data_IF_958156484711
#
_entry.id   IF_958156484711
#
_cell.length_a   1.000
_cell.length_b   1.000
_cell.length_c   1.000
_cell.angle_alpha   90.00
_cell.angle_beta   90.00
_cell.angle_gamma   90.00
#
_symmetry.space_group_name_H-M   'P 1'
#
loop_
_entity.id
_entity.type
_entity.pdbx_description
1 polymer ?
#
# COMPACT_ATOMS: atom_id res chain seq x y z
N UNK A 1 -2.76 -73.55 53.35
CA UNK A 1 -3.86 -71.54 53.44
C UNK A 1 -2.89 -70.81 53.28
N UNK A 2 -1.37 -71.04 53.35
CA UNK A 2 -0.29 -69.83 52.67
C UNK A 2 -0.10 -69.81 51.32
N UNK A 3 -0.08 -70.99 50.99
CA UNK A 3 0.29 -71.10 49.49
C UNK A 3 -0.47 -70.63 48.63
N UNK A 4 -2.49 -70.73 48.36
CA UNK A 4 -3.05 -70.27 47.90
C UNK A 4 -3.50 -68.78 48.03
N UNK A 5 -2.67 -68.10 49.04
CA UNK A 5 -2.71 -66.89 49.03
C UNK A 5 -1.53 -66.16 48.68
N UNK A 6 -0.55 -67.02 48.73
CA UNK A 6 0.51 -66.28 47.59
C UNK A 6 0.47 -66.54 46.32
N UNK A 7 -0.35 -67.04 45.31
CA UNK A 7 -0.74 -67.30 43.96
C UNK A 7 -1.87 -65.93 43.51
N UNK A 8 -2.84 -65.99 44.94
CA UNK A 8 -3.41 -64.72 44.59
C UNK A 8 -2.95 -63.27 44.57
N UNK A 9 -1.73 -63.28 45.71
CA UNK A 9 -1.42 -61.88 45.43
C UNK A 9 -0.69 -61.72 44.11
N UNK A 10 0.57 -62.74 43.63
CA UNK A 10 1.58 -62.71 42.21
C UNK A 10 0.17 -62.20 41.39
N UNK A 11 -0.92 -63.09 41.11
CA UNK A 11 -1.80 -62.95 39.96
C UNK A 11 -2.31 -61.38 39.85
N UNK A 12 -2.27 -60.95 41.10
CA UNK A 12 -2.95 -59.70 41.71
C UNK A 12 -1.99 -58.22 40.93
N UNK A 13 -1.28 -58.62 41.52
CA UNK A 13 0.21 -57.90 41.36
C UNK A 13 0.55 -57.81 39.45
N UNK A 14 0.35 -59.20 38.96
CA UNK A 14 0.77 -59.08 37.44
C UNK A 14 -0.04 -58.67 36.47
N UNK A 15 -1.52 -58.45 37.05
CA UNK A 15 -2.98 -57.41 36.57
C UNK A 15 -3.00 -56.16 37.04
N UNK A 16 -2.24 -55.99 38.27
CA UNK A 16 -1.80 -54.36 38.11
C UNK A 16 -0.88 -53.53 37.65
N UNK A 17 0.15 -54.62 37.03
CA UNK A 17 1.35 -54.28 36.18
C UNK A 17 1.20 -54.05 34.42
N UNK A 18 0.04 -55.35 34.53
CA UNK A 18 -0.33 -54.94 32.80
C UNK A 18 -1.27 -53.70 32.54
N UNK A 19 -2.17 -53.01 33.83
CA UNK A 19 -2.95 -52.20 33.54
C UNK A 19 -2.27 -50.41 33.17
N UNK A 20 -0.43 -50.64 33.90
CA UNK A 20 0.39 -49.54 33.92
C UNK A 20 0.48 -49.18 32.57
N UNK A 21 1.13 -50.82 31.60
CA UNK A 21 1.53 -50.30 30.22
C UNK A 21 0.31 -50.03 29.38
N UNK A 22 -1.06 -49.86 29.62
CA UNK A 22 -1.48 -49.24 28.37
C UNK A 22 -1.94 -47.76 28.58
N UNK A 23 -1.93 -46.67 29.40
CA UNK A 23 -2.03 -45.35 29.71
C UNK A 23 -1.19 -44.65 29.08
N UNK A 24 -0.16 -44.81 27.97
CA UNK A 24 0.57 -44.17 27.31
C UNK A 24 0.23 -43.96 24.90
N UNK A 25 -1.10 -44.30 25.34
CA UNK A 25 -1.11 -43.69 24.28
C UNK A 25 -1.61 -42.18 23.85
N UNK A 26 -1.03 -41.64 23.45
CA UNK A 26 -0.80 -40.09 23.08
C UNK A 26 -2.54 -40.37 21.96
N UNK A 27 -3.07 -40.16 23.17
CA UNK A 27 -4.59 -39.67 21.80
C UNK A 27 -4.07 -38.70 21.12
N UNK A 28 -3.46 -39.04 19.89
CA UNK A 28 -4.00 -37.59 18.86
C UNK A 28 -5.28 -37.00 18.87
N UNK A 29 -6.09 -36.50 19.62
CA UNK A 29 -7.09 -35.97 19.49
C UNK A 29 -6.82 -35.25 18.09
N UNK A 30 -7.35 -35.82 16.62
CA UNK A 30 -7.68 -34.92 15.49
C UNK A 30 -8.94 -34.50 15.55
N UNK A 31 -9.00 -33.05 16.70
CA UNK A 31 -9.80 -32.30 16.48
C UNK A 31 -10.87 -32.17 15.13
N UNK A 32 -11.87 -32.93 15.28
CA UNK A 32 -12.80 -33.07 14.04
C UNK A 32 -13.49 -31.83 14.38
N UNK A 33 -13.81 -30.80 14.92
CA UNK A 33 -13.46 -29.48 14.18
C UNK A 33 -13.57 -29.11 13.35
N UNK A 34 -14.68 -28.09 13.07
CA UNK A 34 -14.44 -26.99 11.51
C UNK A 34 -12.95 -26.31 12.06
N UNK A 35 -12.24 -26.10 10.65
CA UNK A 35 -10.92 -25.81 10.73
C UNK A 35 -11.45 -23.82 10.78
N UNK A 36 -10.42 -23.41 11.52
CA UNK A 36 -10.80 -22.11 11.47
C UNK A 36 -10.34 -21.28 10.36
N UNK A 37 -11.04 -20.58 9.84
CA UNK A 37 -10.47 -19.72 8.48
C UNK A 37 -10.82 -18.47 8.95
N UNK A 38 -9.57 -17.84 8.26
CA UNK A 38 -9.40 -16.66 8.51
C UNK A 38 -9.73 -16.42 7.12
N UNK A 39 -10.56 -15.04 6.64
CA UNK A 39 -10.27 -14.74 5.02
C UNK A 39 -9.75 -13.07 5.28
N UNK A 40 -8.60 -12.48 4.16
CA UNK A 40 -8.48 -11.71 4.05
C UNK A 40 -9.33 -10.73 2.76
N UNK A 41 -9.59 -9.49 2.11
CA UNK A 41 -9.55 -8.62 1.31
C UNK A 41 -8.37 -8.35 1.09
N UNK A 42 -7.77 -8.57 -0.04
CA UNK A 42 -6.29 -7.87 -0.48
C UNK A 42 -6.72 -7.27 -1.73
N UNK A 43 -5.94 -6.35 -2.33
CA UNK A 43 -5.70 -5.59 -3.56
C UNK A 43 -5.30 -6.75 -4.68
N UNK A 44 -5.68 -6.71 -5.41
CA UNK A 44 -5.47 -7.36 -6.68
C UNK A 44 -3.96 -7.32 -7.22
N UNK A 45 -3.61 -8.43 -8.18
CA UNK A 45 -2.38 -8.55 -8.52
C UNK A 45 -1.47 -8.82 -7.88
N UNK A 46 0.08 -8.43 -7.64
CA UNK A 46 1.32 -9.14 -6.62
C UNK A 46 0.92 -9.00 -5.46
N UNK A 47 0.54 -8.09 -4.69
CA UNK A 47 -0.35 -8.13 -3.79
C UNK A 47 -0.90 -10.14 -3.15
N UNK A 48 -1.90 -10.09 -3.65
CA UNK A 48 -2.74 -11.46 -3.40
C UNK A 48 -1.31 -12.63 -4.03
N UNK A 49 -0.36 -12.22 -4.71
CA UNK A 49 0.61 -13.13 -5.32
C UNK A 49 1.61 -13.44 -4.48
N UNK A 50 1.97 -12.55 -3.42
CA UNK A 50 2.55 -12.28 -2.26
C UNK A 50 2.33 -13.17 -1.25
N UNK A 51 0.58 -12.53 -0.66
CA UNK A 51 -0.18 -13.44 0.27
C UNK A 51 -0.13 -15.00 -0.28
N UNK A 52 -0.50 -15.82 -1.52
CA UNK A 52 -1.32 -16.71 -1.99
C UNK A 52 0.76 -17.95 -1.51
N UNK A 53 1.59 -16.86 -1.93
CA UNK A 53 3.34 -17.90 -1.99
C UNK A 53 3.52 -18.26 -0.52
N UNK A 54 3.01 -17.21 0.33
CA UNK A 54 3.43 -17.30 1.94
C UNK A 54 2.70 -17.73 2.66
N UNK A 55 1.01 -18.10 2.85
CA UNK A 55 0.46 -18.48 3.75
C UNK A 55 0.25 -19.39 4.24
N UNK A 56 1.29 -20.62 3.59
CA UNK A 56 0.42 -21.61 3.56
C UNK A 56 1.50 -22.40 4.36
N UNK A 57 2.88 -21.78 4.87
CA UNK A 57 3.54 -21.77 6.78
C UNK A 57 2.75 -21.47 7.68
N UNK A 58 1.77 -20.50 7.66
CA UNK A 58 0.76 -19.68 8.83
C UNK A 58 0.14 -21.02 8.65
N UNK A 59 -0.79 -21.22 7.71
CA UNK A 59 -1.90 -22.40 7.80
C UNK A 59 -1.23 -23.46 8.54
N UNK A 60 -0.30 -23.94 8.11
CA UNK A 60 -0.21 -25.02 9.14
C UNK A 60 0.82 -25.03 10.32
N UNK A 61 1.75 -23.42 10.91
CA UNK A 61 1.77 -23.22 11.92
C UNK A 61 0.57 -22.87 13.42
N UNK A 62 -0.65 -22.59 12.59
CA UNK A 62 -1.55 -22.32 13.38
C UNK A 62 -2.94 -23.03 13.16
N UNK A 63 -2.71 -24.21 12.39
CA UNK A 63 -3.76 -25.56 12.12
C UNK A 63 -4.81 -24.15 11.60
N UNK A 64 -4.79 -23.41 10.62
CA UNK A 64 -6.35 -22.82 10.33
C UNK A 64 -6.26 -22.92 8.03
N UNK A 65 -6.96 -22.07 8.11
CA UNK A 65 -7.24 -21.63 6.61
C UNK A 65 -6.85 -20.63 6.39
N UNK A 66 -6.67 -20.11 5.33
CA UNK A 66 -6.54 -18.70 4.71
C UNK A 66 -6.94 -18.34 3.20
N UNK A 67 -8.02 -17.89 3.62
CA UNK A 67 -9.08 -17.45 2.12
C UNK A 67 -8.47 -15.99 1.62
N UNK A 68 -7.81 -15.83 0.68
CA UNK A 68 -7.43 -14.60 -0.11
C UNK A 68 -8.49 -13.99 -1.16
N UNK A 69 -9.17 -13.26 -0.59
CA UNK A 69 -10.58 -12.38 -1.74
C UNK A 69 -9.15 -11.51 -2.24
N UNK A 70 -9.54 -11.74 -3.64
CA UNK A 70 -8.89 -10.34 -4.31
C UNK A 70 -9.66 -8.98 -4.84
N UNK A 71 -9.49 -8.29 -4.49
CA UNK A 71 -10.21 -6.65 -4.78
C UNK A 71 -9.64 -5.89 -5.87
N UNK A 72 -10.81 -5.01 -6.58
CA UNK A 72 -9.97 -3.81 -7.16
C UNK A 72 -9.44 -2.59 -6.57
N UNK A 73 -8.73 -2.12 -6.73
CA UNK A 73 -8.02 -0.68 -6.01
C UNK A 73 -9.45 -0.18 -6.05
N UNK A 74 -10.46 -0.17 -6.87
CA UNK A 74 -11.93 0.70 -7.09
C UNK A 74 -13.14 0.17 -5.85
N UNK A 75 -13.06 -1.17 -6.31
CA UNK A 75 -14.34 -2.06 -5.30
C UNK A 75 -14.23 -2.13 -3.48
N UNK A 76 -12.31 -2.56 -3.20
CA UNK A 76 -11.62 -2.45 -2.02
C UNK A 76 -12.67 -1.93 -0.95
N UNK A 77 -12.77 -0.64 -0.93
CA UNK A 77 -13.08 0.78 0.02
C UNK A 77 -14.33 0.57 0.40
N UNK A 78 -15.61 0.60 -0.95
CA UNK A 78 -16.57 0.27 -0.89
C UNK A 78 -17.56 -1.58 -0.46
N UNK A 79 -16.47 -2.14 -0.66
CA UNK A 79 -16.80 -3.85 -0.44
C UNK A 79 -16.66 -3.82 1.54
N UNK A 80 -15.43 -3.53 2.03
CA UNK A 80 -15.02 -3.60 3.48
C UNK A 80 -15.76 -2.46 3.93
N UNK A 81 -16.41 -1.17 3.68
CA UNK A 81 -17.22 -0.43 4.10
C UNK A 81 -19.19 -0.79 4.06
N UNK A 82 -19.01 -1.90 3.49
CA UNK A 82 -20.48 -2.65 2.49
C UNK A 82 -20.77 -3.65 4.17
N UNK A 83 -19.39 -4.57 4.14
CA UNK A 83 -19.00 -5.60 4.93
C UNK A 83 -19.31 -5.42 6.75
N UNK A 84 -18.59 -4.21 6.65
CA UNK A 84 -18.61 -3.73 7.96
C UNK A 84 -19.76 -3.32 8.79
N UNK A 85 -21.31 -3.73 8.07
CA UNK A 85 -22.18 -3.20 8.71
C UNK A 85 -23.06 -4.50 9.39
N UNK A 86 -22.52 -5.71 8.80
CA UNK A 86 -22.69 -7.02 9.41
C UNK A 86 -21.92 -7.39 10.89
N UNK A 87 -22.90 -7.73 11.73
CA UNK A 87 -22.83 -8.38 13.10
C UNK A 87 -21.23 -9.37 12.87
N UNK A 88 -21.15 -10.01 12.21
CA UNK A 88 -19.84 -11.02 12.05
C UNK A 88 -19.39 -10.56 10.36
N UNK A 89 -18.76 -9.74 10.05
CA UNK A 89 -17.54 -9.74 8.37
C UNK A 89 -17.44 -11.18 8.15
N UNK A 90 -17.53 -11.07 6.38
CA UNK A 90 -16.96 -12.02 5.94
C UNK A 90 -15.87 -11.75 5.73
N UNK A 91 -14.55 -10.57 6.40
CA UNK A 91 -13.30 -10.76 6.25
C UNK A 91 -12.70 -10.21 7.74
N UNK A 92 -11.75 -11.20 7.97
CA UNK A 92 -10.70 -10.81 9.27
C UNK A 92 -9.91 -10.02 9.19
N UNK A 93 -9.13 -9.75 7.79
CA UNK A 93 -8.07 -9.13 7.95
C UNK A 93 -8.51 -7.95 6.59
N UNK A 94 -7.85 -6.65 6.15
CA UNK A 94 -8.39 -5.91 4.96
C UNK A 94 -7.18 -5.13 4.59
N UNK A 95 -6.67 -5.36 3.33
CA UNK A 95 -5.84 -4.07 2.87
C UNK A 95 -6.43 -3.24 2.97
N UNK A 96 -5.78 -1.97 3.23
CA UNK A 96 -5.92 -0.62 3.15
C UNK A 96 -5.04 0.31 2.55
N UNK A 97 -5.32 1.56 1.37
CA UNK A 97 -4.68 2.36 1.07
C UNK A 97 -4.44 3.06 2.26
N UNK A 98 -3.42 3.99 2.71
CA UNK A 98 -3.00 4.57 3.79
C UNK A 98 -3.80 5.60 4.09
N UNK A 99 -4.60 7.06 2.83
CA UNK A 99 -5.05 7.43 2.93
C UNK A 99 -6.56 7.74 4.16
N UNK A 100 -6.83 6.24 3.58
CA UNK A 100 -8.60 5.88 4.34
C UNK A 100 -8.50 5.64 5.25
N UNK A 101 -7.37 5.21 6.30
CA UNK A 101 -7.16 5.14 7.78
C UNK A 101 -7.94 6.02 8.41
N UNK A 102 -8.11 7.25 8.17
CA UNK A 102 -8.98 8.49 9.05
C UNK A 102 -10.69 7.98 9.26
N UNK A 103 -10.69 7.43 7.86
CA UNK A 103 -12.38 7.03 7.46
C UNK A 103 -12.85 5.68 8.29
N UNK A 104 -11.78 5.02 7.90
CA UNK A 104 -11.84 3.43 8.61
C UNK A 104 -11.89 3.31 10.07
N UNK A 105 -11.25 4.47 10.61
CA UNK A 105 -11.02 4.44 12.10
C UNK A 105 -12.20 5.21 12.68
N UNK A 106 -12.62 6.29 11.85
CA UNK A 106 -13.98 6.53 12.41
C UNK A 106 -15.54 6.28 12.24
N UNK A 107 -15.26 5.28 11.27
CA UNK A 107 -16.63 4.42 10.96
C UNK A 107 -16.35 2.65 12.03
N UNK A 108 -14.93 3.03 12.89
CA UNK A 108 -14.78 2.05 13.48
C UNK A 108 -14.85 0.39 12.56
N UNK A 109 -14.34 0.79 11.88
CA UNK A 109 -13.92 -0.90 10.57
C UNK A 109 -13.03 -1.09 11.18
N UNK A 110 -12.04 -1.15 12.01
CA UNK A 110 -10.48 -1.68 12.64
C UNK A 110 -10.47 -1.00 13.43
N UNK A 111 -9.93 -2.41 14.03
CA UNK A 111 -9.39 -2.33 15.47
C UNK A 111 -8.53 -1.80 15.94
N UNK A 112 -7.88 -1.08 17.37
CA UNK A 112 -6.84 -0.85 17.47
C UNK A 112 -6.01 -2.24 18.20
N UNK A 113 -5.03 -2.17 16.88
CA UNK A 113 -3.52 -3.01 17.92
C UNK A 113 -2.94 -3.40 18.64
N UNK A 114 -3.04 -1.93 18.99
CA UNK A 114 -2.38 -1.75 20.64
C UNK A 114 -3.03 -2.60 21.75
N UNK A 115 -4.30 -2.01 21.64
CA UNK A 115 -5.18 -2.87 22.53
C UNK A 115 -5.32 -4.58 22.21
N UNK A 116 -5.30 -5.16 20.94
CA UNK A 116 -5.34 -6.32 21.16
C UNK A 116 -4.07 -7.07 21.46
N UNK A 117 -2.82 -5.70 21.83
CA UNK A 117 -1.55 -6.45 22.13
C UNK A 117 -0.29 -6.60 21.40
N UNK A 118 -0.56 -5.60 20.09
CA UNK A 118 0.57 -5.71 19.25
C UNK A 118 1.54 -4.20 20.35
N UNK A 119 2.66 -4.53 19.57
CA UNK A 119 3.57 -4.24 20.18
C UNK A 119 4.43 -3.39 18.41
N UNK A 120 4.93 -2.22 18.86
CA UNK A 120 5.81 -1.53 17.92
C UNK A 120 6.71 -2.03 17.52
N UNK A 121 7.31 -2.47 15.97
CA UNK A 121 8.20 -3.39 15.47
C UNK A 121 9.32 -1.90 14.72
N UNK A 122 10.20 -1.59 15.33
CA UNK A 122 11.26 -0.41 15.48
C UNK A 122 12.38 -0.59 14.02
N UNK A 123 12.09 -2.08 13.73
CA UNK A 123 12.34 -2.14 11.86
C UNK A 123 11.80 -2.13 11.12
N UNK A 124 10.62 -1.38 11.17
CA UNK A 124 9.85 -0.87 10.19
C UNK A 124 10.58 0.43 9.58
N UNK A 125 10.27 0.49 8.31
CA UNK A 125 10.79 2.15 7.91
C UNK A 125 9.96 3.12 8.80
N UNK A 126 10.31 4.45 9.56
CA UNK A 126 9.83 5.30 10.23
C UNK A 126 8.42 5.92 9.65
N UNK A 127 8.28 6.15 8.44
CA UNK A 127 7.34 6.85 7.83
C UNK A 127 6.48 5.52 7.39
N UNK A 128 6.56 4.69 7.01
CA UNK A 128 5.50 3.82 6.44
C UNK A 128 4.69 2.97 8.45
N UNK A 129 5.86 3.15 9.41
CA UNK A 129 5.09 2.45 10.45
C UNK A 129 4.41 3.70 11.06
N UNK A 130 4.55 5.06 10.82
CA UNK A 130 3.53 5.95 11.32
C UNK A 130 1.73 6.15 10.68
N UNK A 131 2.11 5.74 9.49
CA UNK A 131 1.03 5.94 8.35
C UNK A 131 -0.29 5.00 8.83
N UNK A 132 0.28 3.58 10.17
CA UNK A 132 -0.67 3.07 10.65
C UNK A 132 -1.35 3.25 12.01
N UNK A 133 -0.37 4.30 12.53
CA UNK A 133 -1.09 5.66 13.59
C UNK A 133 -2.57 5.96 13.58
N UNK A 134 -3.22 6.25 14.79
CA UNK A 134 -4.21 7.40 15.02
C UNK A 134 -4.06 7.59 16.58
N UNK A 135 -4.25 9.18 16.82
CA UNK A 135 -3.86 10.19 16.21
C UNK A 135 -2.57 10.22 15.38
N UNK A 136 -2.62 10.19 13.96
CA UNK A 136 -1.11 10.41 13.27
C UNK A 136 -0.12 11.68 13.99
N UNK A 137 1.24 11.62 13.85
CA UNK A 137 1.53 10.43 13.88
C UNK A 137 1.96 9.67 14.87
N UNK A 138 1.64 10.02 16.51
CA UNK A 138 1.56 9.51 17.51
C UNK A 138 1.11 8.33 18.38
N UNK A 139 -0.07 8.20 17.59
CA UNK A 139 -1.13 7.48 18.34
C UNK A 139 -0.87 6.25 18.27
N UNK A 140 -1.98 5.40 18.80
CA UNK A 140 -1.76 4.08 19.01
C UNK A 140 -1.92 3.04 17.73
N UNK A 141 -1.78 2.11 17.53
CA UNK A 141 -1.22 1.46 16.04
C UNK A 141 -2.72 0.46 15.82
N UNK A 142 -3.29 1.09 14.28
CA UNK A 142 -4.40 0.59 13.82
C UNK A 142 -4.10 -0.45 12.82
N UNK A 143 -3.01 0.25 12.04
CA UNK A 143 -2.77 -1.25 10.88
C UNK A 143 -1.01 -1.12 10.93
N UNK A 144 -0.99 -2.48 10.23
CA UNK A 144 0.60 -2.54 10.02
C UNK A 144 1.25 -2.38 8.52
N UNK A 145 2.24 -1.80 7.95
CA UNK A 145 2.57 -1.39 6.83
C UNK A 145 2.86 -2.98 6.44
N UNK A 146 2.37 -3.35 5.04
CA UNK A 146 2.52 -4.56 4.49
C UNK A 146 3.15 -4.32 2.80
N UNK A 147 3.01 -3.28 1.99
CA UNK A 147 3.57 -3.09 0.68
C UNK A 147 4.07 -1.27 0.74
N UNK A 148 5.28 -1.26 0.78
CA UNK A 148 5.81 0.01 0.82
C UNK A 148 5.82 1.01 -0.07
N UNK A 149 5.01 0.96 -1.41
CA UNK A 149 4.70 2.00 -2.08
C UNK A 149 5.27 3.20 -1.74
N UNK A 150 5.80 3.79 -3.07
CA UNK A 150 6.50 5.22 -2.63
C UNK A 150 6.36 5.63 -4.26
N UNK A 151 5.85 6.70 -4.80
CA UNK A 151 5.75 7.30 -5.87
C UNK A 151 6.99 7.37 -6.83
N UNK A 152 7.54 6.92 -8.12
CA UNK A 152 8.81 7.42 -8.35
C UNK A 152 8.17 8.03 -10.25
N UNK A 153 9.09 8.31 -10.50
CA UNK A 153 9.21 8.65 -12.23
C UNK A 153 10.03 7.07 -12.68
N UNK A 154 9.13 6.76 -13.51
CA UNK A 154 9.67 5.43 -14.28
C UNK A 154 9.82 6.09 -16.03
N UNK A 155 10.87 5.36 -16.63
CA UNK A 155 11.44 5.65 -18.02
C UNK A 155 11.48 5.23 -18.92
N UNK A 156 11.65 5.65 -20.03
CA UNK A 156 11.85 4.18 -21.10
C UNK A 156 13.51 4.41 -21.72
N UNK A 157 14.15 4.04 -21.16
CA UNK A 157 16.13 4.68 -21.18
C UNK A 157 16.63 4.53 -22.72
N UNK A 158 15.53 3.86 -23.88
CA UNK A 158 16.14 4.38 -25.23
C UNK A 158 15.42 5.55 -25.58
N UNK A 159 14.31 6.14 -24.81
CA UNK A 159 14.09 7.28 -25.15
C UNK A 159 14.30 8.71 -24.39
N UNK A 160 14.74 8.46 -23.03
CA UNK A 160 15.52 8.98 -21.68
C UNK A 160 17.24 8.59 -21.61
N UNK A 161 18.20 9.14 -22.60
CA UNK A 161 19.60 8.19 -22.81
C UNK A 161 20.00 8.83 -21.36
N UNK A 162 20.17 10.58 -21.55
CA UNK A 162 20.83 10.98 -19.91
C UNK A 162 19.19 11.13 -18.88
N UNK A 163 19.38 10.25 -17.59
CA UNK A 163 18.37 10.54 -17.00
C UNK A 163 18.87 11.84 -16.06
N UNK A 164 19.69 12.57 -16.04
CA UNK A 164 20.02 14.20 -15.27
C UNK A 164 18.75 15.09 -15.75
N UNK A 165 17.89 14.86 -17.10
CA UNK A 165 16.91 15.33 -17.07
C UNK A 165 15.85 15.18 -16.62
N UNK A 166 15.97 14.47 -15.51
CA UNK A 166 14.71 13.97 -14.49
C UNK A 166 14.63 14.80 -13.14
N UNK A 167 15.77 15.81 -13.67
CA UNK A 167 15.85 16.42 -12.11
C UNK A 167 15.36 17.28 -11.45
N UNK A 168 14.27 17.97 -12.68
CA UNK A 168 13.40 19.05 -12.64
C UNK A 168 12.39 19.04 -13.27
N UNK A 169 11.07 19.59 -13.28
CA UNK A 169 9.92 19.66 -14.27
C UNK A 169 10.08 19.83 -15.33
N UNK A 170 10.91 21.10 -15.20
CA UNK A 170 10.99 21.69 -16.54
C UNK A 170 12.09 20.99 -17.72
N UNK A 171 12.68 20.21 -17.32
CA UNK A 171 13.72 19.76 -17.84
C UNK A 171 12.94 18.20 -18.69
N UNK A 172 12.31 17.40 -17.79
CA UNK A 172 10.95 16.45 -18.38
C UNK A 172 10.33 16.82 -19.47
N UNK A 173 9.65 18.05 -18.75
CA UNK A 173 8.82 19.16 -20.46
C UNK A 173 9.43 18.99 -21.31
N UNK A 174 10.62 19.02 -21.43
CA UNK A 174 11.31 20.00 -22.66
C UNK A 174 12.12 18.33 -23.15
N UNK A 175 12.15 17.19 -22.80
CA UNK A 175 12.32 15.94 -23.35
C UNK A 175 11.14 15.70 -23.34
N UNK A 176 10.03 15.75 -23.01
CA UNK A 176 8.87 15.42 -23.57
C UNK A 176 8.38 15.49 -24.53
N UNK A 177 8.36 17.17 -25.13
CA UNK A 177 8.22 17.71 -25.89
C UNK A 177 9.23 17.35 -27.08
N UNK A 178 10.62 17.33 -26.85
CA UNK A 178 11.33 16.43 -28.34
C UNK A 178 10.92 15.02 -28.80
N UNK A 179 10.93 13.76 -27.66
CA UNK A 179 10.58 12.55 -27.94
C UNK A 179 8.84 12.93 -28.66
N UNK A 180 7.89 13.79 -29.02
CA UNK A 180 6.66 14.13 -28.88
C UNK A 180 6.94 14.18 -30.51
N UNK A 181 7.47 15.38 -30.80
CA UNK A 181 8.47 15.52 -32.18
C UNK A 181 8.67 14.58 -32.59
N UNK A 182 9.47 13.14 -32.56
CA UNK A 182 9.51 12.29 -32.81
C UNK A 182 8.66 11.05 -32.98
N UNK A 183 7.46 11.67 -32.99
CA UNK A 183 6.39 10.97 -33.64
C UNK A 183 6.07 9.58 -31.88
N UNK A 184 6.44 9.94 -31.02
CA UNK A 184 6.91 8.85 -29.68
C UNK A 184 5.80 10.03 -28.78
N UNK A 185 5.32 9.20 -27.47
CA UNK A 185 4.52 9.71 -26.39
C UNK A 185 5.30 10.34 -25.33
N UNK A 186 5.43 11.82 -24.93
CA UNK A 186 6.19 12.04 -24.30
C UNK A 186 5.99 12.12 -22.43
N UNK A 187 5.30 11.77 -22.09
CA UNK A 187 4.59 12.01 -20.71
C UNK A 187 2.80 11.53 -20.97
N UNK A 188 2.95 9.99 -19.99
CA UNK A 188 1.72 9.05 -20.17
C UNK A 188 1.22 9.71 -18.26
N UNK A 189 0.06 9.31 -18.57
CA UNK A 189 -0.50 10.21 -17.16
C UNK A 189 -1.45 9.14 -17.03
N UNK A 190 -2.40 8.45 -15.97
CA UNK A 190 -3.51 8.20 -15.54
C UNK A 190 -4.36 9.18 -15.28
N UNK A 191 -5.09 9.55 -16.23
CA UNK A 191 -5.62 10.58 -16.20
C UNK A 191 -7.50 10.36 -16.17
N UNK A 192 -7.51 8.94 -15.51
CA UNK A 192 -9.70 8.84 -15.38
C UNK A 192 -9.74 9.71 -13.76
N UNK A 193 -11.03 9.80 -13.70
CA UNK A 193 -11.05 10.13 -12.36
C UNK A 193 -10.78 9.83 -11.22
N UNK A 194 -11.13 10.80 -10.01
CA UNK A 194 -11.08 10.47 -8.76
C UNK A 194 -9.16 9.99 -8.52
N UNK A 195 -8.84 9.12 -8.15
CA UNK A 195 -7.48 8.80 -7.71
C UNK A 195 -6.41 8.83 -8.40
N UNK A 196 -6.86 8.35 -9.70
CA UNK A 196 -6.10 8.11 -10.49
C UNK A 196 -5.69 9.54 -10.61
N UNK A 197 -6.26 9.96 -11.33
CA UNK A 197 -5.66 11.18 -12.08
C UNK A 197 -5.41 12.35 -10.35
N UNK A 198 -5.58 12.52 -9.29
CA UNK A 198 -5.37 12.84 -7.99
C UNK A 198 -3.76 12.73 -8.01
N UNK A 199 -3.72 11.52 -7.56
CA UNK A 199 -1.86 10.83 -7.63
C UNK A 199 -0.96 11.41 -8.51
N UNK A 200 -1.64 11.31 -9.45
CA UNK A 200 -1.22 11.72 -10.74
C UNK A 200 -0.76 13.14 -10.66
N UNK A 201 -1.67 14.30 -10.21
CA UNK A 201 -0.91 15.55 -10.41
C UNK A 201 -0.41 15.85 -8.81
N UNK A 202 -0.57 15.40 -7.58
CA UNK A 202 -0.43 16.04 -6.56
C UNK A 202 1.11 16.06 -5.95
N UNK A 203 1.89 15.50 -7.20
CA UNK A 203 3.69 15.27 -6.80
C UNK A 203 4.00 17.31 -7.71
N UNK A 204 3.39 17.42 -8.72
CA UNK A 204 3.61 18.41 -9.10
C UNK A 204 2.53 19.74 -8.67
N UNK A 205 1.56 19.67 -8.29
CA UNK A 205 0.90 20.98 -7.66
C UNK A 205 2.21 20.77 -6.09
N UNK A 206 2.18 19.84 -5.60
CA UNK A 206 3.58 19.89 -4.22
C UNK A 206 4.39 20.82 -5.20
N UNK A 207 5.33 20.36 -6.18
CA UNK A 207 6.65 20.69 -6.67
C UNK A 207 6.67 22.40 -7.23
N UNK A 208 5.06 22.64 -7.20
CA UNK A 208 4.94 24.14 -8.04
C UNK A 208 4.88 24.85 -6.69
N UNK A 209 4.92 24.39 -5.56
CA UNK A 209 4.22 24.90 -3.70
C UNK A 209 2.57 25.00 -4.08
N UNK A 210 1.65 24.39 -4.59
CA UNK A 210 0.46 24.21 -4.31
C UNK A 210 0.06 23.69 -3.17
N UNK A 211 -1.17 23.25 -2.69
CA UNK A 211 -1.17 22.23 -1.69
C UNK A 211 -2.65 22.40 -1.35
N UNK A 212 -3.59 21.21 -1.04
CA UNK A 212 -4.79 21.16 -0.57
C UNK A 212 -5.49 21.94 0.58
N UNK A 213 -4.14 21.52 1.61
CA UNK A 213 -4.77 22.25 2.95
C UNK A 213 -3.58 23.00 3.61
N UNK A 214 -3.67 23.93 4.42
CA UNK A 214 -2.36 24.19 5.30
C UNK A 214 -2.38 23.37 6.87
N UNK A 215 -1.83 23.53 7.71
CA UNK A 215 -1.34 23.04 8.54
C UNK A 215 -2.87 23.18 9.71
N UNK A 216 -4.04 23.92 9.58
CA UNK A 216 -5.16 24.07 10.36
C UNK A 216 -6.36 23.11 10.18
N UNK A 217 -5.87 22.82 8.70
CA UNK A 217 -6.79 21.58 7.93
C UNK A 217 -7.70 22.51 7.19
N UNK A 218 -7.25 23.80 6.96
CA UNK A 218 -8.32 25.22 6.02
C UNK A 218 -8.09 24.25 4.24
N UNK A 219 -9.01 24.73 3.79
CA UNK A 219 -8.71 24.23 2.09
C UNK A 219 -7.79 25.63 1.64
N UNK A 220 -6.34 25.40 1.00
CA UNK A 220 -5.97 26.30 0.42
C UNK A 220 -5.46 25.97 -1.37
N UNK A 221 -6.66 25.39 -1.89
CA UNK A 221 -6.05 24.79 -3.34
C UNK A 221 -6.28 25.83 -4.45
N UNK A 222 -7.11 27.00 -3.50
CA UNK A 222 -7.58 28.24 -4.47
C UNK A 222 -6.44 29.39 -4.32
N UNK A 223 -4.87 28.91 -5.05
CA UNK A 223 -3.88 29.63 -4.85
C UNK A 223 -2.71 29.81 -6.55
N UNK A 224 -2.40 30.76 -6.92
CA UNK A 224 -1.19 31.41 -7.72
C UNK A 224 -0.59 29.57 -7.94
N UNK A 225 0.12 29.29 -7.08
CA UNK A 225 0.53 28.15 -7.32
C UNK A 225 0.09 26.73 -8.04
N UNK A 226 -1.45 26.70 -7.22
CA UNK A 226 -1.92 25.34 -7.79
C UNK A 226 -2.48 25.54 -9.16
N UNK A 227 -2.21 26.65 -9.98
CA UNK A 227 -2.97 27.47 -11.12
C UNK A 227 -1.70 27.10 -11.83
N UNK A 228 -0.83 27.44 -11.59
CA UNK A 228 0.52 27.11 -12.42
C UNK A 228 0.95 26.12 -12.73
N UNK A 229 0.68 25.06 -11.27
CA UNK A 229 0.75 23.65 -11.55
C UNK A 229 -0.27 22.96 -12.34
N UNK A 230 -1.26 22.87 -12.13
CA UNK A 230 -2.27 22.66 -13.00
C UNK A 230 -2.29 22.93 -14.60
N UNK A 231 -1.58 24.61 -14.96
CA UNK A 231 -1.52 25.08 -16.34
C UNK A 231 -0.23 23.82 -16.86
N UNK A 232 0.65 24.14 -16.12
CA UNK A 232 1.89 23.15 -16.26
C UNK A 232 1.62 21.37 -16.39
N UNK A 233 0.81 20.53 -15.80
CA UNK A 233 0.24 19.47 -15.67
C UNK A 233 -0.56 19.26 -17.31
N UNK A 234 -1.49 20.52 -17.49
CA UNK A 234 -1.93 20.41 -18.82
C UNK A 234 -0.67 20.70 -20.19
N UNK A 235 -0.06 20.86 -19.89
CA UNK A 235 1.18 20.94 -21.53
C UNK A 235 2.18 19.74 -20.85
N UNK A 236 2.23 19.34 -20.06
CA UNK A 236 2.44 17.95 -20.11
C UNK A 236 1.87 16.61 -20.64
N UNK A 237 0.70 16.63 -20.61
CA UNK A 237 -0.40 16.08 -21.10
C UNK A 237 -0.77 16.04 -22.32
N UNK A 238 -0.51 17.43 -23.20
CA UNK A 238 -0.10 17.49 -24.76
C UNK A 238 0.56 16.69 -25.07
N UNK A 239 1.78 16.29 -24.68
CA UNK A 239 2.97 16.13 -24.87
C UNK A 239 2.84 14.32 -25.06
N UNK A 240 1.48 13.63 -24.49
CA UNK A 240 1.70 12.46 -24.65
C UNK A 240 0.38 11.82 -24.54
N UNK A 241 -0.21 10.98 -23.60
CA UNK A 241 -1.65 10.79 -23.52
C UNK A 241 -2.00 9.93 -21.93
N UNK A 242 -3.35 10.02 -22.31
CA UNK A 242 -4.39 9.03 -21.07
C UNK A 242 -4.39 7.72 -21.13
N UNK A 243 -3.59 6.94 -20.26
CA UNK A 243 -3.59 5.57 -20.11
C UNK A 243 -4.30 5.04 -19.03
N UNK A 244 -5.04 4.07 -18.70
CA UNK A 244 -4.96 3.03 -17.51
C UNK A 244 -3.89 2.79 -16.81
N UNK A 245 -3.68 1.65 -15.77
CA UNK A 245 -2.58 1.78 -15.10
C UNK A 245 -1.78 0.65 -16.23
N UNK A 246 -2.52 -0.24 -16.54
CA UNK A 246 -2.01 -1.61 -17.34
C UNK A 246 -1.03 -1.14 -18.81
N UNK A 247 -1.87 -0.07 -19.38
CA UNK A 247 -1.70 0.57 -20.57
C UNK A 247 -0.17 1.01 -20.59
N UNK A 248 -0.21 1.96 -19.04
CA UNK A 248 1.10 2.54 -18.71
C UNK A 248 1.85 2.08 -18.65
N UNK A 249 1.63 0.95 -17.96
CA UNK A 249 3.05 -0.01 -17.61
C UNK A 249 3.90 -0.43 -19.02
N UNK A 250 2.61 -0.58 -19.91
CA UNK A 250 2.79 -1.35 -21.42
C UNK A 250 3.68 -0.29 -22.07
N UNK A 251 3.06 0.97 -22.60
CA UNK A 251 3.78 1.99 -23.35
C UNK A 251 5.31 2.50 -22.71
N UNK A 252 5.27 2.42 -21.49
CA UNK A 252 6.71 3.04 -21.24
C UNK A 252 7.59 1.66 -21.22
N UNK A 253 7.17 0.80 -20.85
CA UNK A 253 8.37 -0.71 -21.27
C UNK A 253 8.26 -0.82 -22.76
N UNK A 254 7.63 -0.69 -23.62
CA UNK A 254 7.44 -0.77 -24.92
C UNK A 254 8.61 0.43 -25.67
N UNK A 255 8.46 1.84 -25.28
CA UNK A 255 8.99 2.72 -25.58
C UNK A 255 8.29 3.47 -26.66
N UNK A 256 7.03 3.45 -26.38
CA UNK A 256 5.90 3.96 -26.89
C UNK A 256 5.78 5.27 -26.25
N UNK A 257 5.91 5.53 -24.45
CA UNK A 257 5.74 6.76 -24.05
C UNK A 257 7.32 6.63 -23.21
N UNK A 258 8.04 7.91 -22.86
CA UNK A 258 8.86 8.80 -22.36
C UNK A 258 8.97 8.29 -20.99
N UNK A 259 8.09 8.85 -20.58
CA UNK A 259 8.12 9.25 -18.46
C UNK A 259 6.54 8.82 -18.35
N UNK A 260 6.52 8.09 -16.94
CA UNK A 260 5.54 8.54 -16.86
C UNK A 260 5.75 8.31 -14.75
N UNK A 261 4.76 8.67 -13.80
CA UNK A 261 4.98 8.66 -12.90
C UNK A 261 3.81 7.18 -12.67
N UNK A 262 4.46 6.93 -11.86
CA UNK A 262 4.19 5.15 -11.14
C UNK A 262 4.67 4.71 -10.15
N UNK A 263 4.05 3.58 -9.15
CA UNK A 263 4.42 2.71 -8.10
C UNK A 263 5.21 1.52 -8.10
N UNK A 264 5.88 0.92 -7.72
CA UNK A 264 6.97 0.05 -7.66
C UNK A 264 6.44 -1.35 -8.08
N UNK A 265 5.31 -1.29 -7.23
CA UNK A 265 4.10 -2.55 -7.57
C UNK A 265 3.55 -2.82 -8.71
N UNK A 266 3.70 -1.83 -9.55
CA UNK A 266 3.50 -1.83 -11.00
C UNK A 266 4.71 -2.13 -11.93
N UNK A 267 5.39 -1.54 -11.82
CA UNK A 267 6.61 -2.15 -12.58
C UNK A 267 7.58 -3.06 -12.04
N UNK A 268 8.00 -3.25 -11.21
CA UNK A 268 8.73 -3.94 -10.65
C UNK A 268 8.22 -5.21 -9.77
N UNK A 269 8.31 -6.34 -10.41
CA UNK A 269 7.71 -8.05 -10.46
C UNK A 269 9.11 -9.12 -10.68
N UNK A 270 9.17 -9.44 -9.33
CA UNK A 270 10.05 -10.71 -9.23
C UNK A 270 11.45 -10.16 -9.22
N UNK A 271 12.31 -11.44 -9.94
CA UNK A 271 13.81 -11.30 -9.70
C UNK A 271 13.78 -10.91 -11.45
N UNK A 272 15.01 -10.42 -11.71
CA UNK A 272 15.27 -9.82 -13.25
C UNK A 272 14.19 -8.80 -14.00
N UNK A 273 13.33 -8.36 -13.19
CA UNK A 273 12.42 -6.99 -13.54
C UNK A 273 13.71 -5.98 -13.45
N UNK A 274 14.02 -5.30 -14.37
CA UNK A 274 14.47 -3.71 -14.01
C UNK A 274 13.42 -2.98 -14.62
N UNK A 275 13.00 -1.90 -13.82
CA UNK A 275 12.65 -0.57 -14.40
C UNK A 275 13.82 0.71 -14.27
N UNK A 276 13.78 1.07 -15.36
CA UNK A 276 14.23 2.60 -14.92
C UNK A 276 13.92 4.13 -14.40
N UNK A 277 13.94 4.35 -13.25
CA UNK A 277 13.42 4.50 -12.23
C UNK A 277 14.44 5.94 -11.52
N UNK A 278 13.55 7.22 -11.48
CA UNK A 278 14.30 8.13 -10.82
C UNK A 278 13.30 8.76 -9.67
N UNK A 279 13.79 9.82 -8.68
CA UNK A 279 12.94 10.95 -7.82
C UNK A 279 11.82 11.44 -8.81
N UNK A 280 11.10 11.57 -7.79
CA UNK A 280 10.08 12.87 -8.71
C UNK A 280 10.34 13.98 -8.16
N UNK A 281 10.77 15.13 -8.86
CA UNK A 281 11.89 16.32 -8.52
C UNK A 281 10.31 16.90 -7.70
N UNK A 282 11.42 17.45 -6.99
CA UNK A 282 10.68 18.38 -5.88
C UNK A 282 10.56 20.12 -5.95
N UNK A 283 9.86 20.51 -4.97
CA UNK A 283 10.47 22.13 -4.98
C UNK A 283 11.57 22.79 -4.52
N UNK A 284 11.88 23.31 -4.89
CA UNK A 284 13.13 24.23 -4.87
C UNK A 284 13.05 24.81 -3.23
N UNK A 285 13.56 24.99 -2.12
CA UNK A 285 13.67 25.67 -1.24
C UNK A 285 14.62 26.86 -1.37
N UNK A 286 14.29 27.72 -0.83
CA UNK A 286 15.49 29.45 -0.12
C UNK A 286 16.55 29.06 -0.07
N UNK A 287 16.60 27.66 0.40
CA UNK A 287 18.25 27.14 0.75
C UNK A 287 18.87 26.81 -0.12
N UNK A 288 18.76 26.33 -1.08
CA UNK A 288 18.57 25.28 -2.71
C UNK A 288 18.92 24.04 -2.63
N UNK A 289 17.83 23.61 -1.27
CA UNK A 289 17.69 22.45 -0.88
C UNK A 289 16.59 22.12 -1.71
N UNK A 290 16.27 20.80 -2.58
CA UNK A 290 15.41 20.33 -3.30
C UNK A 290 14.31 19.20 -2.09
N UNK A 291 13.06 19.40 -1.65
CA UNK A 291 12.25 18.29 -0.94
C UNK A 291 11.48 17.62 -2.30
N UNK A 292 11.70 16.64 -1.93
CA UNK A 292 10.88 15.57 -2.64
C UNK A 292 9.44 15.57 -2.41
N UNK A 293 8.89 15.28 -3.53
CA UNK A 293 7.54 15.74 -3.60
C UNK A 293 6.13 14.72 -3.67
N UNK A 294 7.34 13.54 -3.99
CA UNK A 294 6.47 11.75 -4.05
C UNK A 294 5.42 11.73 -2.79
N UNK A 295 4.25 10.85 -3.43
CA UNK A 295 3.75 10.22 -2.49
C UNK A 295 4.10 8.82 -2.04
N UNK A 296 3.86 9.19 -0.72
CA UNK A 296 4.01 7.89 -0.19
C UNK A 296 2.93 7.26 -0.14
N UNK A 297 2.22 5.82 -0.85
CA UNK A 297 1.22 5.42 -0.88
C UNK A 297 1.39 3.58 -0.56
N UNK A 298 1.44 3.37 0.89
CA UNK A 298 2.12 2.67 1.40
C UNK A 298 0.45 1.53 1.53
N UNK A 299 0.30 0.21 1.21
CA UNK A 299 -1.08 -0.88 1.44
C UNK A 299 -0.85 -1.10 2.69
N UNK A 300 -1.63 -0.94 3.90
CA UNK A 300 -1.38 -1.61 4.82
C UNK A 300 -2.36 -2.76 5.25
N UNK A 301 -2.50 -3.47 7.07
CA UNK A 301 -2.99 -4.68 7.09
C UNK A 301 -4.21 -4.15 8.33
N UNK A 302 -4.88 -3.80 8.32
CA UNK A 302 -5.93 -3.72 9.41
C UNK A 302 -6.41 -5.13 9.51
N UNK A 303 -6.76 -5.33 11.11
CA UNK A 303 -7.94 -6.46 11.86
C UNK A 303 -9.69 -5.64 11.61
N UNK A 304 -10.16 -6.14 11.44
CA UNK A 304 -11.49 -5.55 11.14
C UNK A 304 -12.55 -6.12 12.83
N UNK A 305 -13.12 -5.08 13.00
CA UNK A 305 -13.93 -4.54 14.58
C UNK A 305 -15.34 -6.53 14.70
N UNK A 306 -15.44 -6.68 13.17
CA UNK A 306 -16.57 -7.70 13.27
C UNK A 306 -16.01 -8.90 13.23
N UNK A 307 -14.72 -8.81 12.83
CA UNK A 307 -14.08 -10.62 12.91
C UNK A 307 -14.18 -11.39 13.76
N UNK A 308 -14.50 -12.89 13.74
CA UNK A 308 -14.76 -13.35 14.41
C UNK A 308 -13.73 -14.20 15.07
N UNK A 309 -12.28 -13.94 14.80
CA UNK A 309 -11.23 -14.35 15.03
C UNK A 309 -9.92 -13.21 15.17
N UNK A 310 -10.40 -12.30 16.20
CA UNK A 310 -9.30 -11.41 16.01
C UNK A 310 -7.95 -11.14 16.32
N UNK A 311 -7.80 -11.98 16.86
CA UNK A 311 -6.52 -12.81 17.54
C UNK A 311 -5.75 -13.08 16.53
N UNK A 312 -6.23 -14.54 15.86
CA UNK A 312 -5.23 -15.01 14.84
C UNK A 312 -5.46 -14.07 13.31
N UNK A 313 -6.45 -13.00 13.09
CA UNK A 313 -6.21 -12.32 12.12
C UNK A 313 -5.03 -11.23 12.55
N UNK A 314 -4.75 -11.02 13.70
CA UNK A 314 -3.58 -9.97 14.14
C UNK A 314 -2.18 -10.68 13.82
N UNK A 315 -2.58 -11.91 14.44
CA UNK A 315 -1.06 -13.08 14.31
C UNK A 315 -1.01 -13.20 12.73
N UNK A 316 -1.68 -13.05 11.53
CA UNK A 316 -1.58 -13.52 10.44
C UNK A 316 -0.91 -11.81 10.21
N UNK A 317 -1.69 -10.89 10.04
CA UNK A 317 -1.29 -9.96 9.94
C UNK A 317 0.53 -9.20 10.41
N UNK A 318 0.41 -9.86 11.65
CA UNK A 318 2.13 -9.65 12.00
C UNK A 318 2.83 -10.38 11.01
N UNK A 319 2.26 -11.88 10.73
CA UNK A 319 3.34 -12.79 9.88
C UNK A 319 3.63 -12.31 8.33
N UNK A 320 2.27 -11.30 7.92
CA UNK A 320 2.39 -11.46 6.75
C UNK A 320 3.15 -9.88 6.61
N UNK A 321 3.62 -9.56 7.76
CA UNK A 321 4.70 -7.90 7.67
C UNK A 321 5.72 -8.26 8.59
N UNK A 322 6.20 -9.70 8.97
CA UNK A 322 7.49 -9.93 9.88
C UNK A 322 8.64 -9.52 8.42
N UNK A 323 9.69 -9.97 8.96
CA UNK A 323 11.17 -9.70 8.42
C UNK A 323 11.01 -10.84 6.74
N UNK A 324 11.21 -12.31 7.67
CA UNK A 324 11.48 -13.47 6.53
C UNK A 324 10.60 -13.29 5.77
N UNK A 325 8.60 -13.12 5.94
CA UNK A 325 7.65 -13.09 5.52
C UNK A 325 8.29 -11.90 3.97
N UNK A 326 8.25 -10.92 4.43
CA UNK A 326 8.94 -9.69 3.61
C UNK A 326 10.07 -10.02 2.40
N UNK A 327 11.05 -10.43 3.18
CA UNK A 327 12.29 -11.17 2.05
C UNK A 327 11.85 -12.91 1.27
N UNK A 328 11.03 -13.32 1.48
CA UNK A 328 10.39 -13.98 0.59
C UNK A 328 9.51 -13.32 -0.51
N UNK A 329 8.45 -12.30 0.08
CA UNK A 329 7.62 -11.61 -0.69
C UNK A 329 8.72 -11.03 -1.83
N UNK A 330 9.76 -10.79 -1.42
CA UNK A 330 10.27 -9.83 -3.13
C UNK A 330 10.66 -10.88 -3.69
N UNK A 331 10.47 -12.43 -4.23
CA UNK A 331 10.82 -12.98 -5.11
C UNK A 331 9.37 -13.35 -5.88
N UNK A 332 8.48 -12.26 -5.17
CA UNK A 332 6.59 -12.19 -6.06
C UNK A 332 6.35 -10.66 -6.18
N UNK A 333 6.85 -9.59 -5.89
CA UNK A 333 6.92 -8.25 -6.43
C UNK A 333 6.35 -7.81 -5.37
N UNK A 334 6.87 -8.36 -4.22
CA UNK A 334 6.77 -8.00 -3.17
C UNK A 334 7.53 -6.30 -2.82
N UNK A 335 7.21 -5.32 -2.25
CA UNK A 335 7.89 -4.25 -1.83
C UNK A 335 7.80 -4.15 -0.39
N UNK A 336 8.97 -4.23 0.47
CA UNK A 336 9.36 -4.27 1.37
C UNK A 336 9.02 -3.14 2.49
N UNK A 337 8.74 -3.17 3.40
CA UNK A 337 8.36 -1.63 4.89
C UNK A 337 9.37 -2.10 5.69
N UNK A 338 10.30 -2.99 5.56
CA UNK A 338 11.29 -2.95 6.50
C UNK A 338 13.09 -2.60 6.09
N UNK A 339 13.38 -2.03 7.81
CA UNK A 339 14.74 -1.22 7.43
C UNK A 339 15.78 -2.16 7.28
N UNK A 340 15.30 -3.73 8.06
CA UNK A 340 16.71 -4.21 8.33
C UNK A 340 16.77 -4.80 6.22
N UNK A 341 15.96 -5.05 5.60
CA UNK A 341 15.49 -5.36 4.23
C UNK A 341 16.43 -4.48 3.23
N UNK A 342 16.21 -3.32 3.53
CA UNK A 342 16.83 -2.11 2.43
C UNK A 342 18.10 -1.84 2.44
N UNK A 343 18.73 -2.31 3.88
CA UNK A 343 20.06 -1.85 4.21
C UNK A 343 20.86 -3.48 4.05
N UNK A 344 20.12 -4.63 3.12
CA UNK A 344 20.64 -5.74 3.26
C UNK A 344 21.91 -5.43 1.75
N UNK A 345 22.66 -6.22 1.93
CA UNK A 345 24.20 -5.63 0.62
C UNK A 345 23.82 -6.44 -0.42
N UNK A 346 23.08 -8.36 0.15
CA UNK A 346 22.87 -9.23 -0.96
C UNK A 346 21.16 -8.56 -1.22
N UNK A 347 20.63 -8.21 -0.92
CA UNK A 347 19.38 -7.38 -1.40
C UNK A 347 19.56 -6.37 -1.95
N UNK A 348 20.37 -5.33 -1.45
CA UNK A 348 20.59 -4.34 -3.09
C UNK A 348 21.31 -4.59 -3.74
N UNK A 349 22.14 -6.06 -3.92
CA UNK A 349 23.37 -6.09 -5.30
C UNK A 349 22.12 -7.05 -6.05
N UNK A 350 20.86 -7.97 -5.68
CA UNK A 350 19.76 -8.45 -6.48
C UNK A 350 18.68 -7.10 -6.77
N UNK A 351 18.81 -6.01 -6.18
CA UNK A 351 17.93 -5.33 -6.61
C UNK A 351 18.42 -3.78 -6.14
N UNK A 352 19.13 -3.86 -6.96
CA UNK A 352 20.03 -2.46 -7.00
C UNK A 352 18.95 -1.10 -6.64
N UNK A 353 17.66 -0.95 -7.48
CA UNK A 353 16.71 0.10 -7.20
C UNK A 353 16.36 0.56 -5.73
N UNK A 354 16.52 -0.14 -5.10
CA UNK A 354 16.14 -0.43 -3.62
C UNK A 354 16.75 0.91 -2.93
N UNK A 355 17.73 1.37 -3.09
CA UNK A 355 18.22 2.38 -2.05
C UNK A 355 17.62 3.80 -2.76
N UNK A 356 16.97 3.95 -4.26
CA UNK A 356 16.44 4.85 -4.93
C UNK A 356 14.76 4.66 -4.01
N UNK A 357 14.16 3.71 -3.94
CA UNK A 357 12.53 2.91 -3.12
C UNK A 357 13.18 3.37 -1.88
N UNK A 358 13.75 3.26 -1.38
CA UNK A 358 14.19 3.45 0.32
C UNK A 358 14.31 5.01 0.59
N UNK A 359 14.81 6.30 -0.46
CA UNK A 359 15.46 7.10 -0.19
C UNK A 359 13.72 7.99 -0.70
N UNK A 360 13.10 7.45 -1.87
CA UNK A 360 12.07 8.12 -1.62
C UNK A 360 10.77 7.68 -1.02
N UNK A 361 10.71 6.80 -0.09
CA UNK A 361 9.91 6.52 0.91
C UNK A 361 10.61 7.71 1.90
N UNK A 362 11.23 7.99 2.45
CA UNK A 362 11.65 8.53 3.35
C UNK A 362 11.41 9.95 3.10
N UNK A 363 11.78 10.38 1.92
CA UNK A 363 11.59 12.29 1.20
C UNK A 363 9.94 12.09 0.12
N UNK A 364 9.26 11.03 0.55
CA UNK A 364 7.75 11.16 0.07
C UNK A 364 6.99 12.22 0.76
N UNK A 365 5.61 12.49 0.62
CA UNK A 365 4.60 13.30 1.04
C UNK A 365 3.53 12.51 1.88
N UNK A 366 2.91 12.53 2.83
CA UNK A 366 1.82 11.94 3.50
C UNK A 366 0.73 12.12 2.53
N UNK A 367 -0.46 11.47 1.79
CA UNK A 367 -1.34 12.48 1.40
C UNK A 367 -2.21 13.05 2.46
N UNK A 368 -2.85 13.91 2.36
CA UNK A 368 -3.72 14.62 3.26
C UNK A 368 -5.09 13.32 4.49
N UNK A 369 -4.82 13.94 5.89
CA UNK A 369 -4.92 12.76 6.38
C UNK A 369 -6.67 13.48 6.98
N UNK A 370 -7.30 12.72 6.33
CA UNK A 370 -8.67 12.95 6.56
C UNK A 370 -9.94 12.12 6.22
N UNK A 371 -11.32 11.99 6.89
CA UNK A 371 -11.68 11.38 7.08
C UNK A 371 -13.34 11.44 5.38
N UNK A 372 -12.16 12.57 4.98
CA UNK A 372 -13.04 12.83 3.56
C UNK A 372 -12.37 12.72 2.42
N UNK A 373 -11.25 11.93 2.39
CA UNK A 373 -10.27 11.62 1.61
C UNK A 373 -10.96 11.01 0.06
N UNK A 374 -11.46 9.87 0.28
CA UNK A 374 -12.20 9.38 -0.59
C UNK A 374 -13.25 10.45 -1.48
N UNK A 375 -14.02 10.62 -0.98
CA UNK A 375 -14.97 12.08 -1.21
C UNK A 375 -14.15 13.09 -2.20
N UNK A 376 -13.32 13.77 -1.63
CA UNK A 376 -11.94 14.82 -2.21
C UNK A 376 -11.58 13.90 -3.27
N UNK A 377 -11.20 12.78 -3.85
CA UNK A 377 -10.45 12.60 -4.43
C UNK A 377 -11.07 12.33 -6.01
N UNK A 378 -12.42 12.03 -5.73
CA UNK A 378 -13.74 11.80 -6.62
C UNK A 378 -13.94 13.57 -7.28
N UNK A 379 -14.51 14.40 -6.07
CA UNK A 379 -14.80 15.62 -6.82
C UNK A 379 -13.43 16.73 -7.37
N UNK A 380 -12.11 16.46 -6.87
CA UNK A 380 -11.20 17.06 -7.18
C UNK A 380 -10.97 16.12 -8.54
N UNK A 381 -10.61 15.35 -8.46
CA UNK A 381 -10.44 14.32 -10.02
C UNK A 381 -11.53 14.59 -11.00
N UNK A 382 -12.24 14.73 -10.76
CA UNK A 382 -13.45 15.37 -11.72
C UNK A 382 -13.28 16.25 -12.81
N UNK A 383 -12.82 17.33 -11.55
CA UNK A 383 -12.86 18.81 -12.50
C UNK A 383 -11.13 18.52 -12.76
N UNK A 384 -10.41 18.23 -12.44
CA UNK A 384 -9.10 17.93 -12.96
C UNK A 384 -8.97 17.30 -14.77
N UNK A 385 -9.88 16.10 -14.88
CA UNK A 385 -10.55 15.31 -15.95
C UNK A 385 -11.03 16.72 -16.61
N UNK A 386 -12.38 17.39 -16.53
CA UNK A 386 -12.46 18.20 -17.09
C UNK A 386 -11.79 19.42 -17.62
N UNK A 387 -10.81 19.72 -16.78
CA UNK A 387 -9.59 20.78 -17.27
C UNK A 387 -8.94 20.38 -18.04
N UNK A 388 -8.40 18.86 -17.97
CA UNK A 388 -7.26 18.39 -19.65
C UNK A 388 -7.39 17.56 -20.63
N UNK A 389 -9.29 17.82 -20.54
CA UNK A 389 -9.78 17.47 -21.73
C UNK A 389 -10.49 19.23 -22.35
N UNK A 390 -10.12 20.29 -21.56
CA UNK A 390 -10.28 21.64 -22.38
C UNK A 390 -11.63 21.70 -21.84
N UNK A 391 -12.72 21.17 -21.22
CA UNK A 391 -14.23 21.49 -21.27
C UNK A 391 -14.35 22.77 -20.65
N UNK A 392 -13.08 22.85 -18.97
CA UNK A 392 -13.45 24.20 -18.50
C UNK A 392 -12.23 24.75 -18.56
N UNK A 393 -11.67 25.78 -17.94
CA UNK A 393 -10.41 26.63 -17.84
C UNK A 393 -9.58 26.17 -16.66
N UNK A 394 -8.92 26.11 -16.18
CA UNK A 394 -7.68 26.31 -15.02
C UNK A 394 -8.40 26.91 -13.87
N UNK A 395 -8.86 28.37 -14.11
CA UNK A 395 -9.45 28.77 -13.08
C UNK A 395 -10.47 28.53 -12.55
N UNK A 396 -11.47 28.19 -13.60
CA UNK A 396 -13.21 27.16 -13.34
C UNK A 396 -12.46 25.65 -12.19
N UNK A 397 -11.62 24.94 -13.04
CA UNK A 397 -10.99 23.82 -12.02
C UNK A 397 -10.65 23.87 -11.09
N UNK A 398 -9.94 25.06 -10.40
CA UNK A 398 -9.29 25.77 -9.39
C UNK A 398 -10.07 25.96 -8.46
N UNK A 399 -10.94 27.16 -8.78
CA UNK A 399 -12.05 27.23 -8.09
C UNK A 399 -13.38 26.32 -7.85
N UNK A 400 -13.87 26.02 -8.84
CA UNK A 400 -14.94 24.59 -8.56
C UNK A 400 -14.75 23.25 -7.61
N UNK A 401 -13.27 23.08 -7.49
CA UNK A 401 -12.32 22.05 -6.59
C UNK A 401 -12.42 22.71 -5.47
N UNK A 402 -11.47 23.69 -4.99
CA UNK A 402 -11.76 24.67 -3.66
C UNK A 402 -13.20 24.58 -3.29
N UNK A 403 -14.65 25.02 -3.87
CA UNK A 403 -15.63 25.15 -3.38
C UNK A 403 -16.16 23.76 -2.89
N UNK A 404 -15.90 22.89 -3.77
CA UNK A 404 -16.48 21.39 -3.64
C UNK A 404 -15.94 20.51 -2.10
N UNK A 405 -14.54 20.42 -1.99
CA UNK A 405 -13.70 20.35 -0.78
C UNK A 405 -14.14 21.15 -0.02
N UNK A 406 -13.92 22.46 -0.29
CA UNK A 406 -14.55 22.91 1.14
C UNK A 406 -16.05 22.65 2.04
N UNK A 407 -17.28 22.09 1.00
CA UNK A 407 -18.65 21.97 1.21
C UNK A 407 -18.30 20.95 1.97
N UNK A 408 -17.74 19.51 1.72
CA UNK A 408 -17.12 18.68 2.63
C UNK A 408 -16.69 18.64 3.79
N UNK A 409 -15.79 19.33 3.81
CA UNK A 409 -15.28 19.53 5.18
C UNK A 409 -16.30 20.54 6.09
N UNK A 410 -17.04 20.94 5.76
CA UNK A 410 -18.00 21.71 6.73
C UNK A 410 -18.89 20.75 7.32
N UNK A 411 -18.96 19.80 6.44
CA UNK A 411 -19.93 18.03 7.55
C UNK A 411 -19.45 17.46 8.04
#
# INVERSE_FOLDING_TARGET
MREKLRKSVSVILLIALMTICFGCSSRHTTSNGPVTTITIAARDGSHCDVINAVKGDFEKENFCMVNVVPLSADDIHQTVIDDSSNEVGMYDVIMIDDPLMPEYIEKKIIQNLTQLGYLDDEDFVEKSKLLGKDPYPLGATYALPFSGNVQLVFYNEDLVEDPSVLSNWSSIYSKCQTVNQAGKKGYAIRGQAGNPIVSDFLPILWAFGGDLFDEDGKVILNSHQSREALEFYCKLYQTGGNYTKDELVDVIKSGEAAIALGWPSWFISGEGSSAAIAQIPGKKTSSSEVLATGEIGNWLLGVTTNSANPDLALKFAAYLTSEDVQRKALEYGGVPTRKSIFRDPEVLKKYPYFEQLYSGTNNSRVRPRTTKWAQIEEVFGQELVRCIDGEITVDEAINNSQEAIEKLSEK
#
